data_IF_567246666050
#
_entry.id   IF_567246666050
#
_cell.length_a   1.000
_cell.length_b   1.000
_cell.length_c   1.000
_cell.angle_alpha   90.00
_cell.angle_beta   90.00
_cell.angle_gamma   90.00
#
_symmetry.space_group_name_H-M   'P 1'
#
loop_
_entity.id
_entity.type
_entity.pdbx_description
1 polymer ?
#
# COMPACT_ATOMS: atom_id res chain seq x y z
N UNK A 1 28.54 0.82 -6.83
CA UNK A 1 28.88 1.93 -7.60
C UNK A 1 29.01 1.60 -9.18
N UNK A 2 27.67 1.69 -10.21
CA UNK A 2 27.68 1.59 -11.49
C UNK A 2 28.49 1.30 -12.54
N UNK A 3 29.56 0.57 -12.73
CA UNK A 3 30.60 1.04 -13.76
C UNK A 3 30.01 2.14 -14.82
N UNK A 4 31.00 2.73 -15.12
CA UNK A 4 30.65 4.08 -16.55
C UNK A 4 29.58 3.56 -17.56
N UNK A 5 30.36 2.61 -18.22
CA UNK A 5 30.19 1.72 -19.51
C UNK A 5 28.55 1.28 -19.45
N UNK A 6 27.81 0.64 -18.05
CA UNK A 6 26.66 0.27 -18.02
C UNK A 6 25.84 1.34 -17.74
N UNK A 7 25.88 2.53 -17.30
CA UNK A 7 25.12 4.12 -17.23
C UNK A 7 24.46 4.34 -18.50
N UNK A 8 25.98 4.72 -19.48
CA UNK A 8 24.61 4.36 -20.62
C UNK A 8 24.31 3.48 -21.68
N UNK A 9 24.37 2.15 -21.57
CA UNK A 9 23.51 1.26 -21.66
C UNK A 9 22.09 1.40 -20.98
N UNK A 10 21.94 1.80 -19.69
CA UNK A 10 20.64 1.65 -19.18
C UNK A 10 20.17 3.32 -19.40
N UNK A 11 20.85 4.26 -19.36
CA UNK A 11 19.80 5.44 -19.78
C UNK A 11 19.82 5.11 -21.23
N UNK A 12 20.25 4.48 -22.34
CA UNK A 12 19.50 4.10 -23.64
C UNK A 12 18.11 2.79 -23.45
N UNK A 13 18.12 2.25 -22.32
CA UNK A 13 17.47 1.18 -22.52
C UNK A 13 15.94 1.78 -21.32
N UNK A 14 16.68 2.56 -20.95
CA UNK A 14 15.24 3.23 -19.52
C UNK A 14 14.49 4.09 -20.65
N UNK A 15 13.29 4.20 -20.74
CA UNK A 15 12.41 5.61 -20.89
C UNK A 15 11.63 5.89 -20.14
N UNK A 16 11.47 6.81 -19.92
CA UNK A 16 10.64 7.63 -18.97
C UNK A 16 8.82 7.33 -19.99
N UNK A 17 8.79 7.09 -18.98
CA UNK A 17 6.67 7.08 -19.70
C UNK A 17 6.36 8.09 -18.83
N UNK A 18 5.24 8.61 -19.19
CA UNK A 18 4.03 9.46 -18.19
C UNK A 18 3.10 8.14 -18.27
N UNK A 19 2.67 8.31 -16.58
CA UNK A 19 1.15 7.16 -16.39
C UNK A 19 0.38 8.37 -16.17
N UNK A 20 -0.79 7.96 -16.51
CA UNK A 20 -1.93 8.21 -15.77
C UNK A 20 -2.14 8.23 -14.48
N UNK A 21 -2.20 8.96 -13.45
CA UNK A 21 -1.91 8.68 -11.91
C UNK A 21 -3.47 9.18 -11.55
N UNK A 22 -3.97 7.74 -10.64
CA UNK A 22 -5.75 7.74 -10.15
C UNK A 22 -5.48 7.80 -8.78
N UNK A 23 -6.14 8.73 -8.14
CA UNK A 23 -6.24 8.25 -6.16
C UNK A 23 -6.78 7.23 -6.04
N UNK A 24 -7.20 6.57 -4.76
CA UNK A 24 -7.95 5.65 -4.55
C UNK A 24 -9.15 5.80 -4.53
N UNK A 25 -9.69 7.25 -3.91
CA UNK A 25 -10.91 7.37 -4.38
C UNK A 25 -11.68 7.67 -5.47
N UNK A 26 -10.46 8.28 -6.33
CA UNK A 26 -10.86 8.47 -7.97
C UNK A 26 -10.71 6.94 -8.87
N UNK A 27 -10.05 6.03 -7.99
CA UNK A 27 -10.51 4.13 -8.71
C UNK A 27 -11.95 3.83 -7.89
N UNK A 28 -11.92 3.82 -6.79
CA UNK A 28 -13.27 3.32 -6.61
C UNK A 28 -14.26 4.24 -7.30
N UNK A 29 -14.02 5.02 -7.16
CA UNK A 29 -15.67 5.99 -8.19
C UNK A 29 -15.99 5.72 -9.53
N UNK A 30 -14.49 5.54 -10.47
CA UNK A 30 -14.65 4.97 -11.43
C UNK A 30 -14.55 3.53 -11.97
N UNK A 31 -14.35 2.62 -10.94
CA UNK A 31 -14.85 1.38 -10.79
C UNK A 31 -17.11 1.00 -10.22
N UNK A 32 -17.09 2.39 -10.03
CA UNK A 32 -18.54 2.39 -9.35
C UNK A 32 -18.78 1.24 -7.60
N UNK A 33 -17.66 1.81 -6.84
CA UNK A 33 -17.46 0.74 -5.70
C UNK A 33 -17.22 1.90 -4.91
N UNK A 34 -17.81 1.33 -3.69
CA UNK A 34 -17.44 2.11 -2.40
C UNK A 34 -16.73 1.75 -1.78
N UNK A 35 -15.56 2.36 -0.55
CA UNK A 35 -14.72 1.72 0.59
C UNK A 35 -15.14 0.73 0.35
N UNK A 36 -16.53 0.36 1.69
CA UNK A 36 -17.57 -0.65 1.98
C UNK A 36 -17.60 -1.75 0.85
N UNK A 37 -17.53 -1.66 -0.11
CA UNK A 37 -17.38 -3.19 -0.86
C UNK A 37 -16.11 -3.38 -1.19
N UNK A 38 -15.12 -3.40 -0.82
CA UNK A 38 -13.72 -3.35 -0.71
C UNK A 38 -13.86 -5.15 0.48
N UNK A 39 -13.32 -6.25 0.09
CA UNK A 39 -13.11 -7.08 0.69
C UNK A 39 -11.67 -7.52 1.04
N UNK A 40 -10.80 -6.87 0.13
CA UNK A 40 -8.86 -7.11 0.23
C UNK A 40 -8.56 -6.01 -0.51
N UNK A 41 -7.42 -5.46 0.10
CA UNK A 41 -6.42 -4.11 0.08
C UNK A 41 -5.06 -5.31 0.06
N UNK A 42 -4.95 -5.39 -1.34
CA UNK A 42 -3.21 -5.82 -1.47
C UNK A 42 -2.39 -4.47 -2.29
N UNK A 43 -1.56 -4.45 -1.58
CA UNK A 43 -0.68 -3.08 -2.18
C UNK A 43 0.75 -3.78 -2.39
N UNK A 44 1.58 -3.60 -3.56
CA UNK A 44 2.61 -3.38 -3.67
C UNK A 44 3.32 -2.77 -4.67
N UNK A 45 4.06 -1.56 -3.35
CA UNK A 45 4.06 0.31 -4.00
C UNK A 45 5.41 -0.03 -4.34
N UNK A 46 6.37 -1.13 -3.67
CA UNK A 46 7.61 -0.59 -3.58
C UNK A 46 8.51 0.38 -2.75
N UNK A 47 7.64 0.34 -1.45
CA UNK A 47 7.92 1.49 -0.32
C UNK A 47 7.00 2.26 -0.75
N UNK A 48 6.08 2.85 -1.61
CA UNK A 48 5.00 3.61 -1.53
C UNK A 48 3.57 3.25 -0.86
N UNK A 49 3.76 2.16 -0.09
CA UNK A 49 2.40 1.28 0.41
C UNK A 49 1.33 2.38 1.80
N UNK A 50 2.45 3.32 2.46
CA UNK A 50 1.39 3.85 3.48
C UNK A 50 0.92 4.50 2.29
N UNK A 51 1.34 5.28 1.57
CA UNK A 51 1.16 6.61 0.81
C UNK A 51 -0.52 5.87 -0.02
N UNK A 52 -0.56 5.14 -0.38
CA UNK A 52 -1.53 4.31 -0.85
C UNK A 52 -2.60 3.63 -0.03
N UNK A 53 -1.90 3.07 1.17
CA UNK A 53 -3.07 2.72 2.40
C UNK A 53 -3.90 3.58 2.80
N UNK A 54 -2.86 4.75 3.25
CA UNK A 54 -3.73 5.63 4.08
C UNK A 54 -5.08 6.17 3.52
N UNK A 55 -4.78 7.09 2.23
CA UNK A 55 -5.94 7.21 1.50
C UNK A 55 -7.33 6.38 2.03
N UNK A 56 -7.26 5.11 1.61
CA UNK A 56 -8.22 4.08 1.75
C UNK A 56 -8.51 3.86 3.10
N UNK A 57 -7.90 3.79 4.63
CA UNK A 57 -8.25 3.94 5.83
C UNK A 57 -9.01 5.14 6.08
N UNK A 58 -8.71 6.44 5.39
CA UNK A 58 -9.49 7.38 5.59
C UNK A 58 -10.82 7.98 4.73
N UNK A 59 -11.24 6.66 4.05
CA UNK A 59 -12.65 6.48 3.60
C UNK A 59 -13.32 6.61 4.55
N UNK A 60 -14.84 6.86 4.22
CA UNK A 60 -15.94 6.10 5.30
C UNK A 60 -16.90 4.63 4.77
N UNK A 61 -16.75 4.04 5.65
CA UNK A 61 -16.75 2.23 5.07
C UNK A 61 -15.75 1.72 5.25
N UNK A 62 -14.48 2.06 5.17
CA UNK A 62 -13.26 1.16 4.79
C UNK A 62 -13.30 0.38 5.57
N UNK A 63 -13.88 -1.18 5.52
CA UNK A 63 -13.46 -1.99 6.68
C UNK A 63 -13.44 -3.60 5.64
N UNK A 64 -12.41 -3.96 4.77
CA UNK A 64 -11.53 -5.16 4.22
C UNK A 64 -11.49 -5.89 5.54
N UNK A 65 -11.91 -7.27 5.21
CA UNK A 65 -11.81 -8.14 5.39
C UNK A 65 -10.36 -8.60 6.17
N UNK A 66 -9.16 -8.33 4.82
CA UNK A 66 -7.53 -8.00 5.00
C UNK A 66 -7.19 -7.21 4.39
N UNK A 67 -5.99 -6.18 4.93
CA UNK A 67 -4.93 -5.69 4.23
C UNK A 67 -3.85 -6.17 4.15
N UNK A 68 -3.09 -6.16 3.24
CA UNK A 68 -1.86 -6.70 2.84
C UNK A 68 -0.76 -5.84 1.90
N UNK A 69 0.37 -5.67 3.13
CA UNK A 69 1.11 -4.71 2.49
C UNK A 69 2.60 -4.62 2.52
N UNK A 70 3.60 -4.46 2.05
CA UNK A 70 4.83 -4.72 2.25
C UNK A 70 5.72 -3.50 3.38
N UNK A 71 6.50 -4.34 4.01
CA UNK A 71 6.78 -3.70 4.86
C UNK A 71 8.59 -3.46 4.94
N UNK A 72 9.46 -4.13 4.36
CA UNK A 72 10.73 -4.53 4.09
C UNK A 72 11.29 -2.91 3.60
N UNK A 73 10.17 -2.75 2.76
CA UNK A 73 10.50 -1.13 1.81
C UNK A 73 10.08 -0.04 2.67
N UNK A 74 10.05 0.12 3.48
CA UNK A 74 9.54 0.92 5.04
C UNK A 74 10.33 1.55 5.79
N UNK A 75 11.91 0.80 6.15
CA UNK A 75 12.47 0.71 6.85
C UNK A 75 13.21 2.26 7.33
N UNK A 76 12.94 2.86 6.66
CA UNK A 76 13.36 4.13 7.01
C UNK A 76 12.27 5.33 7.38
N UNK A 77 11.19 4.69 7.41
CA UNK A 77 9.66 5.08 7.74
C UNK A 77 9.13 4.24 8.59
N UNK A 78 9.99 3.59 9.56
CA UNK A 78 9.66 3.30 10.98
C UNK A 78 8.55 3.74 11.90
N UNK A 79 8.94 5.00 11.95
CA UNK A 79 7.35 5.81 12.69
C UNK A 79 6.25 5.98 12.31
N UNK A 80 6.18 6.24 10.98
CA UNK A 80 4.61 6.06 10.22
C UNK A 80 3.80 4.85 10.23
N UNK A 81 5.43 3.76 9.88
CA UNK A 81 4.62 2.38 9.98
C UNK A 81 3.93 1.96 11.29
N UNK A 82 4.89 2.72 12.15
CA UNK A 82 4.07 2.25 13.28
C UNK A 82 2.66 3.09 14.19
N UNK A 83 2.29 4.19 13.39
CA UNK A 83 1.34 4.82 13.49
C UNK A 83 0.16 4.29 12.73
N UNK A 84 0.88 3.61 11.85
CA UNK A 84 -0.56 3.04 10.56
C UNK A 84 -0.90 1.90 11.19
N UNK A 85 0.16 0.89 12.15
CA UNK A 85 -0.18 -0.39 12.66
C UNK A 85 -1.07 -0.07 14.15
N UNK A 86 -0.52 1.02 14.82
CA UNK A 86 -1.75 1.54 15.55
C UNK A 86 -3.17 1.99 15.33
N UNK A 87 -3.43 2.61 13.85
CA UNK A 87 -4.09 3.34 13.39
C UNK A 87 -5.22 2.32 13.30
N UNK A 88 -4.44 0.92 12.25
CA UNK A 88 -5.03 -0.29 11.77
C UNK A 88 -5.86 -1.31 13.15
N UNK A 89 -5.23 -1.35 14.42
CA UNK A 89 -5.08 -1.96 15.47
C UNK A 89 -6.76 -1.38 16.16
N UNK A 90 -6.64 0.25 16.66
CA UNK A 90 -8.08 0.99 16.59
C UNK A 90 -8.62 0.64 15.67
N UNK A 91 -8.71 0.33 14.71
CA UNK A 91 -10.27 0.20 13.58
C UNK A 91 -10.35 -1.38 13.78
N UNK A 92 -9.78 -2.30 14.48
CA UNK A 92 -10.24 -3.30 14.72
C UNK A 92 -9.30 -4.44 14.00
N UNK A 93 -8.28 -4.02 13.67
CA UNK A 93 -7.68 -5.72 12.95
C UNK A 93 -6.58 -6.06 13.86
N UNK A 94 -6.41 -7.55 13.52
CA UNK A 94 -5.29 -8.15 14.02
C UNK A 94 -4.16 -7.94 13.14
N UNK A 95 -2.89 -7.84 13.14
CA UNK A 95 -1.43 -7.42 12.52
C UNK A 95 -0.65 -8.16 12.58
N UNK A 96 -0.32 -9.25 11.64
CA UNK A 96 0.46 -9.97 11.54
C UNK A 96 1.79 -10.31 10.70
N UNK A 97 2.80 -10.49 10.85
CA UNK A 97 3.74 -10.36 9.76
C UNK A 97 4.34 -11.44 9.11
N UNK A 98 3.79 -11.90 7.63
CA UNK A 98 4.51 -12.79 6.73
C UNK A 98 5.52 -12.56 5.87
N UNK A 99 6.78 -12.97 6.11
CA UNK A 99 7.43 -12.80 5.45
C UNK A 99 8.01 -11.57 5.31
N UNK A 100 7.97 -10.86 3.94
CA UNK A 100 8.05 -9.55 3.66
C UNK A 100 6.67 -8.19 3.83
N UNK A 101 5.49 -9.11 3.92
CA UNK A 101 4.37 -8.67 4.21
C UNK A 101 4.28 -8.38 5.55
N UNK A 102 3.37 -6.99 5.80
CA UNK A 102 2.46 -7.21 6.87
C UNK A 102 0.66 -7.55 6.49
N UNK A 103 0.30 -8.39 7.42
CA UNK A 103 -0.97 -8.71 7.12
C UNK A 103 -1.99 -7.81 8.00
N UNK A 104 -3.30 -7.31 7.79
CA UNK A 104 -3.74 -6.74 8.81
C UNK A 104 -5.55 -7.57 8.78
N UNK A 105 -5.63 -8.43 9.48
CA UNK A 105 -7.11 -9.31 9.81
C UNK A 105 -8.17 -8.20 10.23
N UNK A 106 -9.28 -8.12 9.55
CA UNK A 106 -10.30 -7.71 10.49
C UNK A 106 -10.77 -8.37 11.73
N UNK A 107 -11.01 -8.16 12.52
CA UNK A 107 -11.60 -9.37 14.19
C UNK A 107 -13.01 -9.50 13.91
N UNK A 108 -13.54 -8.40 12.89
CA UNK A 108 -15.21 -8.88 13.00
C UNK A 108 -15.80 -10.22 12.39
N UNK A 109 -14.33 -10.39 11.12
CA UNK A 109 -14.45 -11.73 10.38
C UNK A 109 -13.68 -13.19 11.25
N UNK A 110 -13.88 -13.12 12.09
CA UNK A 110 -13.46 -14.16 13.09
C UNK A 110 -14.02 -13.83 14.62
#
# INVERSE_FOLDING_TARGET
IIPPHLKSVLERKVRAVQVPCITPAGLLERLKVSAEDLELLVIDAEGFDLAVLRPFMAMEGFAPSQVKFEWVNLEHRWTALMQTLQDLAAMGYNVRQEHFDLVAVNTRYF
#
